data_IF_764853916238
#
_entry.id   IF_764853916238
#
_cell.length_a   1.000
_cell.length_b   1.000
_cell.length_c   1.000
_cell.angle_alpha   90.00
_cell.angle_beta   90.00
_cell.angle_gamma   90.00
#
_symmetry.space_group_name_H-M   'P 1'
#
loop_
_entity.id
_entity.type
_entity.pdbx_description
1 polymer ?
#
# COMPACT_ATOMS: atom_id res chain seq x y z
N UNK A 1 11.54 -19.36 -1.51
CA UNK A 1 10.88 -18.95 0.03
C UNK A 1 11.57 -19.90 0.50
N UNK A 2 10.95 -20.57 0.71
CA UNK A 2 11.06 -21.71 1.81
C UNK A 2 12.33 -21.66 2.51
N UNK A 3 13.50 -22.31 1.65
CA UNK A 3 14.91 -22.37 1.58
C UNK A 3 15.90 -21.27 2.14
N UNK A 4 15.37 -20.27 1.14
CA UNK A 4 16.21 -19.10 0.87
C UNK A 4 15.77 -18.06 2.16
N UNK A 5 14.50 -17.79 2.81
CA UNK A 5 13.88 -17.38 3.24
C UNK A 5 13.11 -17.88 4.17
N UNK A 6 13.14 -18.09 5.32
CA UNK A 6 12.19 -19.59 5.93
C UNK A 6 11.70 -18.99 6.99
N UNK A 7 12.23 -17.65 7.91
CA UNK A 7 11.19 -16.63 8.69
C UNK A 7 10.47 -16.12 8.45
N UNK A 8 11.05 -15.59 7.07
CA UNK A 8 9.41 -14.44 6.45
C UNK A 8 8.89 -15.75 6.08
N UNK A 9 8.66 -17.15 5.51
CA UNK A 9 8.06 -17.75 4.91
C UNK A 9 6.86 -18.07 5.99
N UNK A 10 7.62 -17.99 7.07
CA UNK A 10 6.37 -18.66 8.28
C UNK A 10 5.95 -17.21 8.87
N UNK A 11 6.67 -16.30 8.62
CA UNK A 11 5.63 -15.13 9.08
C UNK A 11 4.77 -14.82 8.12
N UNK A 12 4.42 -14.70 6.66
CA UNK A 12 3.66 -14.99 5.50
C UNK A 12 2.61 -15.86 5.84
N UNK A 13 2.95 -16.91 6.38
CA UNK A 13 1.77 -17.99 6.47
C UNK A 13 0.97 -17.84 7.32
N UNK A 14 1.36 -16.73 8.78
CA UNK A 14 0.48 -16.44 9.60
C UNK A 14 -0.91 -15.08 9.05
N UNK A 15 -0.05 -14.79 7.80
CA UNK A 15 -1.33 -13.75 6.92
C UNK A 15 -2.00 -14.21 5.94
N UNK A 16 -1.91 -15.44 5.97
CA UNK A 16 -3.20 -16.36 4.91
C UNK A 16 -4.22 -15.94 5.08
N UNK A 17 -4.74 -15.54 3.83
CA UNK A 17 -6.09 -15.70 3.61
C UNK A 17 -6.64 -13.68 4.79
N UNK A 18 -5.43 -13.26 5.18
CA UNK A 18 -6.31 -11.63 6.15
C UNK A 18 -6.09 -10.81 5.24
N UNK A 19 -5.75 -10.44 3.91
CA UNK A 19 -5.79 -9.39 3.09
C UNK A 19 -5.36 -9.74 1.39
N UNK A 20 -6.45 -8.85 0.69
CA UNK A 20 -5.42 -8.72 -0.60
C UNK A 20 -5.77 -7.04 -0.94
N UNK A 21 -4.84 -6.49 -1.42
CA UNK A 21 -5.17 -5.26 -2.32
C UNK A 21 -4.41 -5.58 -3.40
N UNK A 22 -5.81 -4.57 -4.07
CA UNK A 22 -5.32 -4.11 -5.63
C UNK A 22 -5.15 -2.60 -6.06
N UNK A 23 -3.59 -2.36 -6.49
CA UNK A 23 -3.26 -0.85 -6.39
C UNK A 23 -3.01 -0.58 -7.68
N UNK A 24 -3.88 0.04 -8.75
CA UNK A 24 -3.19 0.44 -9.83
C UNK A 24 -2.80 2.17 -9.77
N UNK A 25 -1.50 2.83 -9.99
CA UNK A 25 -1.11 3.81 -10.22
C UNK A 25 -1.33 4.25 -11.53
N UNK A 26 -2.16 5.68 -11.45
CA UNK A 26 -2.04 6.10 -12.98
C UNK A 26 -1.79 7.67 -13.00
N UNK A 27 -1.06 7.75 -14.44
CA UNK A 27 -0.59 8.77 -14.98
C UNK A 27 -1.77 10.39 -14.92
N UNK A 28 -1.31 11.17 -15.43
CA UNK A 28 -2.41 12.39 -15.71
C UNK A 28 -3.43 12.18 -16.62
N UNK A 29 -3.11 11.54 -17.34
CA UNK A 29 -3.86 11.21 -18.36
C UNK A 29 -4.91 9.62 -18.07
N UNK A 30 -4.71 9.11 -16.92
CA UNK A 30 -5.58 7.92 -16.68
C UNK A 30 -4.76 6.68 -17.66
N UNK A 31 -3.96 6.66 -17.85
CA UNK A 31 -3.26 4.98 -17.84
C UNK A 31 -2.04 5.12 -17.10
N UNK A 32 -2.23 3.56 -16.77
CA UNK A 32 -1.96 3.22 -15.70
C UNK A 32 -0.21 3.00 -16.08
N UNK A 33 0.50 3.36 -14.81
CA UNK A 33 2.06 3.19 -14.79
C UNK A 33 2.40 1.55 -14.53
N UNK A 34 1.89 1.48 -13.32
CA UNK A 34 1.84 0.05 -12.65
C UNK A 34 0.56 0.04 -11.77
N UNK A 35 0.72 -1.29 -12.19
CA UNK A 35 -0.55 -2.15 -10.62
C UNK A 35 0.13 -3.03 -10.37
N UNK A 36 -0.41 -3.03 -8.53
CA UNK A 36 0.53 -3.80 -7.32
C UNK A 36 -0.93 -4.95 -7.31
N UNK A 37 -0.21 -6.19 -7.05
CA UNK A 37 -1.43 -6.66 -6.77
C UNK A 37 -0.42 -7.34 -5.64
N UNK A 38 -0.80 -7.61 -4.23
CA UNK A 38 -1.43 -8.26 -2.64
C UNK A 38 -1.99 -9.12 -2.16
N UNK A 39 -1.58 -10.61 -2.49
CA UNK A 39 -2.48 -11.47 -2.13
C UNK A 39 -1.54 -12.12 -1.03
N UNK A 40 -2.14 -12.22 0.32
CA UNK A 40 -1.68 -13.33 1.48
C UNK A 40 -2.22 -14.45 1.49
N UNK A 41 -3.19 -14.93 0.13
CA UNK A 41 -3.27 -16.37 0.18
C UNK A 41 -2.40 -16.86 -1.17
N UNK A 42 -2.47 -16.43 -2.14
CA UNK A 42 -1.78 -17.52 -3.12
C UNK A 42 -0.65 -16.57 -3.55
N UNK A 43 -0.68 -15.01 -3.72
CA UNK A 43 0.58 -14.66 -4.25
C UNK A 43 0.56 -13.57 -3.16
N UNK A 44 1.84 -13.31 -2.79
CA UNK A 44 2.20 -12.10 -1.76
C UNK A 44 2.50 -10.94 -2.24
N UNK A 45 2.79 -11.22 -3.42
CA UNK A 45 3.45 -9.86 -4.13
C UNK A 45 3.35 -9.94 -5.56
N UNK A 46 2.73 -9.35 -6.51
CA UNK A 46 2.47 -9.05 -8.08
C UNK A 46 2.74 -7.57 -8.59
N UNK A 47 3.36 -7.59 -9.92
CA UNK A 47 3.98 -6.13 -10.21
C UNK A 47 3.80 -6.32 -11.60
N UNK A 48 3.02 -4.97 -12.48
CA UNK A 48 2.88 -5.25 -14.12
C UNK A 48 3.29 -4.18 -14.08
N UNK A 49 4.04 -3.21 -15.25
CA UNK A 49 4.12 -2.62 -15.33
C UNK A 49 5.14 -2.56 -16.58
N UNK A 50 5.19 -2.05 -17.78
CA UNK A 50 6.24 -1.84 -19.18
C UNK A 50 7.36 -1.11 -19.16
N UNK A 51 8.04 -1.57 -19.42
CA UNK A 51 9.76 -0.84 -19.45
C UNK A 51 9.96 -1.23 -20.79
N UNK A 52 10.90 0.25 -21.90
CA UNK A 52 11.26 0.03 -22.81
C UNK A 52 12.64 1.15 -23.17
N UNK A 53 13.79 0.86 -23.29
CA UNK A 53 15.22 1.53 -23.22
C UNK A 53 15.20 2.50 -21.80
N UNK A 54 15.01 2.05 -20.49
CA UNK A 54 15.16 2.32 -19.30
C UNK A 54 14.03 3.26 -19.28
N UNK A 55 12.98 3.63 -19.93
CA UNK A 55 11.98 4.00 -19.81
C UNK A 55 10.58 3.51 -19.12
N UNK A 56 9.92 3.55 -17.64
CA UNK A 56 8.58 3.20 -17.73
C UNK A 56 7.51 3.83 -19.12
N UNK A 57 6.79 2.45 -19.39
CA UNK A 57 5.86 3.07 -20.59
C UNK A 57 4.28 2.46 -20.02
N UNK A 58 3.42 3.75 -19.47
CA UNK A 58 2.57 3.52 -19.03
C UNK A 58 1.38 2.80 -19.87
N UNK A 59 0.28 2.23 -19.81
CA UNK A 59 -0.26 1.27 -20.72
C UNK A 59 -1.82 1.68 -20.09
N UNK A 60 -3.04 1.44 -21.45
CA UNK A 60 -4.37 1.46 -21.05
C UNK A 60 -5.43 0.13 -19.94
N UNK A 61 -6.27 0.86 -19.73
CA UNK A 61 -7.01 -0.64 -19.06
C UNK A 61 -7.13 -1.57 -20.12
N UNK A 62 -6.57 -1.97 -20.92
CA UNK A 62 -7.05 -3.03 -21.97
C UNK A 62 -5.79 -3.48 -22.41
N UNK A 63 -4.40 -3.28 -21.03
CA UNK A 63 -2.96 -3.56 -21.47
C UNK A 63 -2.29 -3.19 -22.60
N UNK A 64 -2.64 -2.01 -23.50
CA UNK A 64 -1.46 -1.77 -24.67
C UNK A 64 -0.76 -0.65 -24.10
N UNK A 65 0.47 -0.45 -24.52
CA UNK A 65 1.60 0.26 -24.31
C UNK A 65 1.01 1.44 -24.79
N UNK A 66 1.54 2.86 -24.19
CA UNK A 66 1.45 4.11 -24.15
C UNK A 66 2.69 4.83 -24.53
N UNK A 67 3.33 4.98 -25.32
CA UNK A 67 4.76 5.25 -25.88
C UNK A 67 4.99 6.47 -25.77
N UNK A 68 3.92 7.17 -26.17
CA UNK A 68 4.06 9.48 -25.82
C UNK A 68 4.05 9.76 -24.42
N UNK A 69 3.51 8.43 -23.62
CA UNK A 69 3.43 9.04 -21.89
C UNK A 69 5.07 8.28 -21.15
N UNK A 70 5.73 7.83 -22.09
CA UNK A 70 6.84 7.22 -21.41
C UNK A 70 7.90 8.40 -20.76
N UNK A 71 8.20 7.86 -19.67
CA UNK A 71 8.96 8.63 -19.19
C UNK A 71 10.27 7.81 -18.43
N UNK A 72 11.58 9.03 -17.93
CA UNK A 72 12.87 7.93 -17.36
C UNK A 72 12.50 8.31 -15.79
N UNK A 73 11.96 7.16 -14.96
CA UNK A 73 12.08 7.65 -13.42
C UNK A 73 13.38 8.39 -12.94
N UNK A 74 14.29 7.99 -13.62
CA UNK A 74 15.40 8.95 -12.84
C UNK A 74 15.68 10.47 -13.66
N UNK A 75 14.69 10.74 -14.32
CA UNK A 75 14.79 12.08 -14.77
C UNK A 75 13.63 13.19 -14.24
N UNK A 76 12.94 12.18 -13.70
CA UNK A 76 11.75 13.12 -13.27
C UNK A 76 11.73 13.63 -11.84
N UNK A 77 11.59 14.89 -11.73
CA UNK A 77 11.73 15.80 -10.97
C UNK A 77 10.37 16.33 -10.08
N UNK A 78 9.51 15.89 -10.96
CA UNK A 78 8.21 16.68 -10.26
C UNK A 78 7.31 15.81 -11.06
N UNK A 79 6.12 14.91 -10.70
CA UNK A 79 5.10 14.22 -11.24
C UNK A 79 3.56 13.82 -10.48
N UNK A 80 2.62 14.57 -10.88
CA UNK A 80 1.37 14.06 -10.32
C UNK A 80 1.18 12.65 -11.14
N UNK A 81 0.32 12.19 -10.32
CA UNK A 81 0.01 10.55 -10.36
C UNK A 81 -1.21 10.47 -9.49
N UNK A 82 -2.00 9.46 -9.93
CA UNK A 82 -3.39 8.62 -8.95
C UNK A 82 -3.00 7.29 -8.37
N UNK A 83 -3.11 7.13 -7.32
CA UNK A 83 -3.78 5.81 -7.15
C UNK A 83 -5.15 5.37 -6.59
N UNK A 84 -5.36 4.36 -7.47
CA UNK A 84 -7.05 3.31 -6.80
C UNK A 84 -6.57 2.14 -6.36
N UNK A 85 -7.34 1.93 -5.53
CA UNK A 85 -7.00 0.65 -4.42
C UNK A 85 -8.55 -0.20 -4.12
N UNK A 86 -8.60 -1.24 -4.75
CA UNK A 86 -9.70 -1.94 -3.78
C UNK A 86 -9.05 -3.38 -2.49
N UNK A 87 -9.22 -2.72 -1.82
CA UNK A 87 -8.62 -3.16 -0.39
C UNK A 87 -10.18 -4.50 0.16
N UNK A 88 -9.41 -5.53 0.75
CA UNK A 88 -9.92 -6.80 1.21
C UNK A 88 -9.02 -6.90 2.13
N UNK A 89 -10.23 -7.10 3.72
CA UNK A 89 -9.47 -7.62 4.90
C UNK A 89 -10.36 -8.91 5.34
N UNK A 90 -10.10 -10.10 5.73
CA UNK A 90 -10.79 -11.08 6.59
C UNK A 90 -10.02 -11.05 8.02
N UNK A 91 -10.55 -10.73 8.98
CA UNK A 91 -10.27 -10.73 10.31
C UNK A 91 -11.13 -11.72 10.87
N UNK A 92 -10.80 -12.82 11.36
CA UNK A 92 -11.55 -13.76 12.18
C UNK A 92 -12.81 -14.56 11.63
N UNK A 93 -12.94 -14.50 10.35
CA UNK A 93 -14.04 -14.47 9.82
C UNK A 93 -14.99 -13.93 9.07
N UNK A 94 -14.91 -12.70 9.80
CA UNK A 94 -15.67 -11.11 8.95
C UNK A 94 -14.37 -10.31 7.72
N UNK A 95 -15.13 -10.56 6.63
CA UNK A 95 -14.98 -9.66 5.66
C UNK A 95 -15.05 -8.40 5.08
N UNK A 96 -14.27 -7.25 5.46
CA UNK A 96 -14.21 -6.11 4.90
C UNK A 96 -13.60 -5.98 3.71
N UNK A 97 -14.39 -5.18 2.79
CA UNK A 97 -14.25 -5.01 1.51
C UNK A 97 -14.26 -3.24 1.22
N UNK A 98 -13.86 -2.78 0.52
CA UNK A 98 -13.71 -1.13 0.06
C UNK A 98 -13.23 -0.95 -1.54
N UNK A 99 -13.80 -1.21 -2.66
CA UNK A 99 -13.56 -0.95 -3.58
C UNK A 99 -13.14 0.64 -4.23
N UNK A 100 -12.07 0.91 -4.93
CA UNK A 100 -11.97 2.15 -5.62
C UNK A 100 -11.35 3.40 -4.63
N UNK A 101 -11.03 2.81 -3.81
CA UNK A 101 -10.17 4.09 -2.93
C UNK A 101 -9.16 4.63 -3.65
N UNK A 102 -9.50 6.53 -3.74
CA UNK A 102 -8.81 6.96 -4.47
C UNK A 102 -7.80 7.77 -3.94
N UNK A 103 -6.87 7.68 -4.42
CA UNK A 103 -5.73 8.68 -3.28
C UNK A 103 -4.85 9.84 -4.57
N UNK A 104 -4.65 10.95 -4.48
CA UNK A 104 -3.96 11.96 -5.22
C UNK A 104 -2.81 12.03 -4.52
N UNK A 105 -1.42 11.50 -5.76
CA UNK A 105 -0.11 11.04 -5.47
C UNK A 105 0.83 12.23 -6.07
N UNK A 106 1.34 13.04 -5.24
CA UNK A 106 2.72 14.09 -6.03
C UNK A 106 3.89 13.51 -5.59
N UNK A 107 4.68 13.23 -6.74
CA UNK A 107 6.23 12.92 -6.70
C UNK A 107 7.23 14.38 -6.83
N UNK A 108 8.36 14.43 -5.79
CA UNK A 108 9.23 15.39 -6.36
C UNK A 108 10.47 15.02 -5.71
N UNK A 109 11.35 15.18 -6.97
CA UNK A 109 12.84 15.00 -6.05
C UNK A 109 13.41 16.49 -6.87
N UNK A 110 14.06 17.09 -5.86
CA UNK A 110 15.48 18.24 -5.92
C UNK A 110 16.51 17.33 -5.33
N UNK A 111 17.57 17.68 -5.94
CA UNK A 111 18.82 17.53 -5.84
C UNK A 111 19.06 16.30 -4.78
N UNK A 112 19.61 16.07 -3.64
CA UNK A 112 19.73 14.80 -2.84
C UNK A 112 18.27 14.97 -1.93
N UNK A 113 17.35 15.34 -2.09
CA UNK A 113 16.15 15.52 -1.25
C UNK A 113 14.88 14.73 -2.33
N UNK A 114 14.29 13.67 -2.02
CA UNK A 114 12.95 13.56 -2.33
C UNK A 114 11.89 13.00 -1.75
N UNK A 115 10.64 13.25 -1.89
CA UNK A 115 9.35 13.22 -1.46
C UNK A 115 7.93 12.36 -2.30
N UNK A 116 7.41 11.74 -1.24
CA UNK A 116 6.17 11.49 -2.15
C UNK A 116 4.75 11.65 -1.33
N UNK A 117 4.33 12.67 -1.66
CA UNK A 117 2.62 13.03 -0.87
C UNK A 117 1.50 11.82 -1.69
N UNK A 118 1.02 11.70 -0.43
CA UNK A 118 -0.08 10.64 -1.03
C UNK A 118 -1.44 11.22 -0.29
N UNK A 119 -2.45 11.89 -1.00
CA UNK A 119 -3.67 12.45 -0.45
C UNK A 119 -4.77 11.74 -0.42
N UNK A 120 -5.46 11.23 0.43
CA UNK A 120 -6.84 10.34 0.80
C UNK A 120 -7.92 11.20 -0.07
N UNK A 121 -8.46 11.14 -1.10
CA UNK A 121 -9.73 11.92 -1.76
C UNK A 121 -10.70 11.03 -1.90
N UNK A 122 -11.13 10.32 -2.19
CA UNK A 122 -12.40 9.57 -2.14
C UNK A 122 -11.86 7.83 -1.03
N UNK A 123 -12.80 7.45 -0.33
CA UNK A 123 -13.46 6.17 0.46
C UNK A 123 -15.15 6.20 0.33
N UNK A 124 -14.93 5.11 -0.93
CA UNK A 124 -16.37 3.74 -1.01
C UNK A 124 -16.78 3.61 0.04
N UNK A 125 -17.96 3.35 0.51
CA UNK A 125 -19.16 2.61 1.62
C UNK A 125 -18.25 1.17 1.26
N UNK A 126 -17.53 0.87 2.44
CA UNK A 126 -16.89 -0.77 2.67
C UNK A 126 -17.81 -1.69 3.46
N UNK A 127 -17.97 -3.13 2.54
CA UNK A 127 -19.22 -3.82 2.68
C UNK A 127 -18.66 -4.78 3.59
N UNK A 128 -19.19 -5.06 5.12
CA UNK A 128 -18.92 -6.17 5.41
C UNK A 128 -19.94 -6.87 5.37
N UNK A 129 -19.36 -8.33 5.87
CA UNK A 129 -20.21 -9.50 5.64
C UNK A 129 -19.54 -10.57 6.43
N UNK A 130 -19.93 -11.81 6.51
CA UNK A 130 -19.16 -12.77 7.14
C UNK A 130 -20.06 -13.15 8.60
N UNK A 131 -19.50 -14.22 9.40
CA UNK A 131 -19.63 -14.38 10.85
C UNK A 131 -18.38 -14.67 11.64
N UNK A 132 -18.39 -13.64 12.02
CA UNK A 132 -17.39 -14.03 13.84
C UNK A 132 -17.37 -15.90 14.01
N UNK A 133 -16.25 -16.63 13.67
CA UNK A 133 -16.29 -17.84 14.02
C UNK A 133 -16.02 -17.76 16.08
N UNK A 134 -16.30 -18.96 16.67
CA UNK A 134 -16.51 -18.85 18.53
C UNK A 134 -14.58 -18.94 18.97
N UNK A 135 -13.46 -18.29 18.15
CA UNK A 135 -12.01 -17.91 18.24
C UNK A 135 -12.42 -16.18 18.17
N UNK A 136 -12.73 -15.43 18.61
CA UNK A 136 -12.91 -14.01 18.48
C UNK A 136 -12.43 -13.52 19.77
N UNK A 137 -11.24 -12.64 20.03
CA UNK A 137 -11.24 -11.93 21.27
C UNK A 137 -11.92 -10.98 21.76
N UNK A 138 -11.98 -10.64 23.03
CA UNK A 138 -12.85 -10.49 23.80
C UNK A 138 -12.87 -8.75 23.01
N UNK A 139 -11.87 -8.19 22.68
CA UNK A 139 -12.14 -7.02 22.15
C UNK A 139 -12.55 -6.93 21.22
N UNK A 140 -13.22 -7.83 20.19
CA UNK A 140 -13.47 -7.92 18.93
C UNK A 140 -15.01 -8.01 18.98
N UNK A 141 -15.31 -8.39 20.27
CA UNK A 141 -16.93 -9.18 20.60
C UNK A 141 -17.80 -7.68 20.72
N UNK A 142 -16.97 -6.81 21.26
CA UNK A 142 -17.64 -5.39 21.46
C UNK A 142 -17.80 -4.98 20.25
N UNK A 143 -17.24 -5.06 18.96
CA UNK A 143 -17.35 -4.49 17.34
C UNK A 143 -19.05 -5.40 17.06
N UNK A 144 -18.88 -6.22 17.43
CA UNK A 144 -19.71 -7.32 16.25
C UNK A 144 -21.24 -7.16 16.83
N UNK A 145 -21.71 -6.30 17.50
CA UNK A 145 -23.00 -5.73 17.71
C UNK A 145 -23.76 -5.48 16.09
N UNK A 146 -24.28 -6.55 15.54
CA UNK A 146 -24.79 -6.22 14.01
C UNK A 146 -25.92 -4.89 14.35
N UNK A 147 -25.09 -3.91 13.74
CA UNK A 147 -26.06 -2.58 13.56
C UNK A 147 -24.99 -1.31 13.73
N UNK A 148 -23.94 -1.50 14.51
CA UNK A 148 -23.00 0.16 14.62
C UNK A 148 -21.36 -0.28 13.53
N UNK A 149 -20.80 -1.31 13.40
CA UNK A 149 -19.86 -1.73 12.74
C UNK A 149 -19.67 -0.75 10.96
N UNK A 150 -20.88 -0.47 10.40
CA UNK A 150 -20.98 0.10 9.23
C UNK A 150 -21.09 1.74 9.44
N UNK A 151 -22.04 1.75 10.64
CA UNK A 151 -21.58 3.51 10.69
C UNK A 151 -20.77 3.54 11.45
N UNK A 152 -19.76 2.95 12.59
CA UNK A 152 -18.46 2.92 12.93
C UNK A 152 -17.25 3.52 11.76
N UNK A 153 -17.11 2.69 10.62
CA UNK A 153 -16.57 2.41 9.87
C UNK A 153 -17.06 4.01 8.83
N UNK A 154 -17.90 4.44 8.30
CA UNK A 154 -18.17 5.34 7.80
C UNK A 154 -18.03 6.65 8.07
N UNK A 155 -18.06 6.81 9.75
CA UNK A 155 -17.84 7.72 10.97
C UNK A 155 -16.24 8.05 10.34
N UNK A 156 -15.58 7.14 10.73
CA UNK A 156 -14.03 6.79 10.52
C UNK A 156 -13.78 7.52 8.71
N UNK A 157 -14.25 6.48 7.99
CA UNK A 157 -13.74 6.89 6.80
C UNK A 157 -13.90 8.93 6.54
N UNK A 158 -15.28 9.18 6.99
CA UNK A 158 -15.71 10.73 6.65
C UNK A 158 -14.49 11.40 7.38
N UNK A 159 -13.73 11.63 8.72
CA UNK A 159 -13.00 11.98 9.43
C UNK A 159 -11.36 11.80 8.55
N UNK A 160 -11.39 10.74 8.48
CA UNK A 160 -9.80 10.62 6.96
C UNK A 160 -10.21 11.82 5.94
N UNK A 161 -11.28 12.00 5.81
CA UNK A 161 -11.53 12.62 4.37
C UNK A 161 -12.02 14.29 5.07
N UNK A 162 -12.05 14.36 6.11
CA UNK A 162 -12.79 15.87 6.38
C UNK A 162 -11.26 16.60 7.32
N UNK A 163 -9.76 15.62 7.14
CA UNK A 163 -9.03 16.08 8.57
C UNK A 163 -8.51 17.58 7.70
N UNK A 164 -7.64 17.94 8.55
CA UNK A 164 -6.36 18.83 8.14
C UNK A 164 -7.55 20.25 7.74
N UNK A 165 -8.53 20.32 7.86
CA UNK A 165 -9.33 21.49 7.26
C UNK A 165 -9.93 21.03 6.02
N UNK A 166 -10.46 19.91 5.65
CA UNK A 166 -11.01 19.29 4.67
C UNK A 166 -10.27 19.11 3.65
N UNK A 167 -8.43 19.45 4.04
CA UNK A 167 -7.72 18.72 2.91
C UNK A 167 -7.74 17.04 2.62
N UNK A 168 -8.62 16.70 3.65
CA UNK A 168 -8.05 14.75 4.26
C UNK A 168 -6.70 14.68 4.54
N UNK A 169 -6.94 13.43 4.95
CA UNK A 169 -5.42 12.84 5.59
C UNK A 169 -4.18 12.47 4.78
N UNK A 170 -3.02 12.65 5.05
CA UNK A 170 -2.09 12.34 3.78
C UNK A 170 -1.01 11.51 4.63
N UNK A 171 0.24 10.67 3.97
CA UNK A 171 0.90 10.25 3.96
C UNK A 171 2.31 10.93 3.23
N UNK A 172 2.71 11.33 3.73
CA UNK A 172 4.21 11.52 3.23
C UNK A 172 4.99 11.27 3.30
N UNK A 173 5.91 10.41 2.35
CA UNK A 173 7.47 9.75 2.21
C UNK A 173 8.74 10.35 1.69
N UNK A 174 9.78 10.71 2.89
CA UNK A 174 10.94 11.63 2.68
C UNK A 174 12.12 11.07 2.63
N UNK A 175 13.16 10.86 1.70
CA UNK A 175 14.30 10.57 1.80
C UNK A 175 15.30 11.18 1.38
N UNK A 176 16.69 11.18 2.22
CA UNK A 176 17.66 12.32 1.89
C UNK A 176 18.82 11.44 1.14
N UNK A 177 19.45 11.32 0.31
CA UNK A 177 20.32 10.69 -0.56
C UNK A 177 21.65 11.45 -0.14
N UNK A 178 21.86 12.33 0.36
CA UNK A 178 23.41 12.55 1.01
C UNK A 178 24.33 11.94 1.30
N UNK A 179 23.91 10.98 1.95
CA UNK A 179 25.15 10.52 2.17
C UNK A 179 24.26 8.61 1.61
N UNK A 180 25.17 8.50 0.40
CA UNK A 180 24.90 6.96 -0.19
C UNK A 180 24.80 5.86 0.54
N UNK A 181 25.12 5.83 2.01
CA UNK A 181 25.32 4.90 2.43
C UNK A 181 24.42 4.56 4.09
N UNK A 182 23.66 5.87 3.87
CA UNK A 182 22.65 6.03 5.23
C UNK A 182 21.58 7.05 4.38
N UNK A 183 21.27 6.86 3.61
CA UNK A 183 19.82 6.69 3.27
C UNK A 183 18.31 6.28 3.97
N UNK A 184 17.63 6.94 4.35
CA UNK A 184 16.87 6.52 5.44
C UNK A 184 15.53 6.94 4.33
N UNK A 185 14.27 6.59 4.76
CA UNK A 185 13.00 6.86 4.39
C UNK A 185 12.58 7.38 5.50
N UNK A 186 11.92 8.84 5.54
CA UNK A 186 11.16 9.30 6.95
C UNK A 186 9.82 9.36 6.34
N UNK A 187 9.35 8.68 7.03
CA UNK A 187 7.14 8.81 6.77
C UNK A 187 6.88 9.52 7.70
N UNK A 188 6.04 10.27 7.36
CA UNK A 188 5.19 11.12 8.33
C UNK A 188 3.78 11.37 7.69
N UNK A 189 2.69 11.00 8.72
CA UNK A 189 1.47 10.90 8.42
C UNK A 189 0.49 12.22 9.23
N UNK A 190 -0.43 13.05 8.61
CA UNK A 190 -1.58 13.64 9.22
C UNK A 190 -2.40 13.22 9.35
N UNK A 191 -3.16 13.23 10.39
CA UNK A 191 -4.79 13.07 10.26
C UNK A 191 -5.31 13.48 10.97
N UNK A 192 -6.04 14.65 11.36
CA UNK A 192 -7.31 14.54 12.61
C UNK A 192 -7.63 13.17 12.84
N UNK A 193 -7.08 12.93 14.40
CA UNK A 193 -7.05 11.52 14.97
C UNK A 193 -8.39 12.02 16.23
N UNK A 194 -9.78 11.47 15.38
CA UNK A 194 -10.73 11.17 16.98
C UNK A 194 -10.15 10.09 17.75
N UNK A 195 -9.84 10.16 18.51
CA UNK A 195 -9.77 8.81 20.00
C UNK A 195 -10.85 8.06 19.50
N UNK A 196 -10.50 7.16 18.43
CA UNK A 196 -11.60 6.49 17.95
C UNK A 196 -11.28 4.78 18.30
N UNK A 197 -11.94 3.86 18.09
CA UNK A 197 -11.23 2.26 18.53
C UNK A 197 -11.13 1.93 16.75
N UNK A 198 -11.04 2.49 16.19
CA UNK A 198 -10.65 1.69 14.51
C UNK A 198 -8.95 2.16 14.44
N UNK A 199 -8.61 2.77 15.58
CA UNK A 199 -7.00 2.98 15.26
C UNK A 199 -6.56 2.57 16.17
N UNK A 200 -6.90 2.13 17.49
CA UNK A 200 -6.97 0.96 18.14
C UNK A 200 -6.91 -0.51 17.82
N UNK A 201 -8.10 -1.12 17.29
CA UNK A 201 -8.31 -1.84 16.14
C UNK A 201 -7.43 -1.95 15.50
N UNK A 202 -7.08 -0.84 14.45
CA UNK A 202 -5.60 -1.44 13.26
C UNK A 202 -4.74 -1.28 13.74
N UNK A 203 -4.20 -0.70 15.27
CA UNK A 203 -2.69 -1.15 16.50
C UNK A 203 -2.89 -2.68 16.80
N UNK A 204 -3.99 -3.01 17.04
CA UNK A 204 -4.09 -4.56 17.70
C UNK A 204 -3.66 -5.14 16.51
N UNK A 205 -4.44 -5.33 15.52
CA UNK A 205 -4.41 -6.24 14.01
C UNK A 205 -2.78 -5.89 13.68
N UNK A 206 -2.49 -4.66 13.46
CA UNK A 206 -0.81 -4.66 13.54
C UNK A 206 -0.10 -5.25 13.96
N UNK A 207 -0.22 -5.12 15.84
CA UNK A 207 0.46 -5.53 16.78
C UNK A 207 0.44 -7.19 16.78
N UNK A 208 -0.80 -7.38 16.23
CA UNK A 208 -1.02 -9.52 16.41
C UNK A 208 -0.37 -10.17 15.45
N UNK A 209 -0.92 -9.76 14.10
CA UNK A 209 -0.79 -10.08 13.01
C UNK A 209 0.94 -9.73 11.93
N UNK A 210 0.69 -8.59 11.98
CA UNK A 210 2.22 -7.71 11.24
C UNK A 210 3.18 -7.78 11.80
N UNK A 211 3.32 -7.81 13.01
CA UNK A 211 4.94 -7.85 13.71
C UNK A 211 5.79 -9.14 13.74
N UNK A 212 6.46 -8.72 12.68
CA UNK A 212 7.65 -9.37 12.22
C UNK A 212 8.79 -9.59 14.09
N UNK A 213 9.19 -10.81 13.69
CA UNK A 213 10.53 -10.72 13.85
C UNK A 213 11.87 -10.35 13.73
N UNK A 214 12.44 -10.46 14.40
CA UNK A 214 14.03 -9.62 13.58
C UNK A 214 14.78 -10.34 12.76
N UNK A 215 14.88 -11.57 12.89
CA UNK A 215 14.66 -12.59 11.79
C UNK A 215 13.76 -12.58 10.43
N UNK A 216 12.70 -12.34 10.55
CA UNK A 216 11.57 -12.32 9.54
C UNK A 216 12.10 -10.82 8.95
N UNK A 217 12.34 -9.68 9.49
CA UNK A 217 12.68 -8.65 8.83
C UNK A 217 14.27 -8.23 8.16
N UNK A 218 15.11 -9.19 8.71
CA UNK A 218 16.45 -9.36 7.82
C UNK A 218 15.93 -9.96 6.72
N UNK A 219 15.25 -11.33 6.77
CA UNK A 219 14.97 -11.97 5.64
C UNK A 219 14.41 -11.21 4.39
N UNK A 220 13.41 -10.38 4.73
CA UNK A 220 12.69 -9.71 4.21
C UNK A 220 13.52 -8.04 3.51
N UNK A 221 14.43 -7.64 4.28
CA UNK A 221 16.00 -6.74 3.68
C UNK A 221 16.20 -7.49 2.58
N UNK A 222 16.67 -8.66 2.89
CA UNK A 222 17.37 -8.93 2.28
C UNK A 222 17.05 -9.93 0.82
N UNK A 223 15.81 -10.17 0.34
CA UNK A 223 14.64 -10.28 -0.42
C UNK A 223 14.56 -8.59 -1.34
N UNK A 224 14.40 -7.83 -0.86
CA UNK A 224 13.81 -6.10 -1.07
C UNK A 224 15.73 -5.63 -1.72
N UNK A 225 16.50 -6.13 -1.06
CA UNK A 225 17.94 -5.84 -1.91
C UNK A 225 18.26 -6.62 -3.46
N UNK A 226 18.24 -8.04 -2.94
CA UNK A 226 18.59 -9.30 -4.30
C UNK A 226 17.39 -8.24 -5.12
N UNK A 227 16.12 -8.20 -5.26
CA UNK A 227 14.89 -7.33 -6.21
C UNK A 227 15.30 -6.55 -6.74
N UNK A 228 15.27 -5.36 -5.74
CA UNK A 228 15.96 -4.79 -6.33
C UNK A 228 17.24 -3.90 -7.38
N UNK A 229 18.33 -4.91 -6.71
CA UNK A 229 19.36 -5.12 -7.60
C UNK A 229 18.87 -5.28 -8.98
N UNK A 230 18.00 -7.38 -8.52
CA UNK A 230 17.55 -7.45 -10.12
C UNK A 230 17.17 -7.16 -11.40
N UNK A 231 16.05 -5.82 -10.06
CA UNK A 231 15.26 -4.91 -11.16
C UNK A 231 16.26 -3.78 -12.04
N UNK A 232 17.26 -3.36 -10.95
CA UNK A 232 18.13 -1.96 -11.61
C UNK A 232 18.99 -2.70 -12.59
N UNK A 233 19.78 -4.22 -12.56
CA UNK A 233 20.19 -5.13 -13.41
C UNK A 233 19.35 -5.11 -15.16
N UNK A 234 18.10 -5.38 -14.99
CA UNK A 234 17.32 -5.82 -16.27
C UNK A 234 17.38 -4.39 -16.62
N UNK A 235 16.63 -3.23 -15.99
CA UNK A 235 17.18 -1.48 -16.32
C UNK A 235 18.18 -1.26 -17.23
N UNK A 236 19.05 -1.58 -16.55
CA UNK A 236 20.47 -1.21 -17.37
C UNK A 236 21.05 -1.92 -18.20
N UNK A 237 20.60 -3.24 -18.25
CA UNK A 237 21.04 -4.05 -19.70
C UNK A 237 20.21 -3.40 -21.20
N UNK A 238 18.72 -2.54 -20.80
CA UNK A 238 18.39 -2.11 -21.98
C UNK A 238 19.69 -1.20 -22.54
N UNK A 239 20.74 -0.60 -22.67
CA UNK A 239 21.72 0.46 -23.75
C UNK A 239 22.60 -0.75 -24.18
#
# INVERSE_FOLDING_TARGET
>A
MKKDFPDLNYHLRRLESLFQFNISFQNANGNHIMDLFLDSKDTFLYLNFYTHQGRIIPFTSENKPVFEDAFYPTKVKDYNFSMNMDIFFNIYGIRFQTDNVKVACHYESRNQHGKVLFKLKEIPPTQVSGRAYHIVPTWFIDIMIPGNIDQLIENFCKVLLSANNSDGSYLSLRWNTRNPKDVGLYPHASSEFIDNFFILFGFQIWHEKFKMSDKAASDLNQLNVQGVEALILDLSKLH
#
